data_IF_400116322421
#
_entry.id   IF_400116322421
#
_cell.length_a   1.000
_cell.length_b   1.000
_cell.length_c   1.000
_cell.angle_alpha   90.00
_cell.angle_beta   90.00
_cell.angle_gamma   90.00
#
_symmetry.space_group_name_H-M   'P 1'
#
loop_
_entity.id
_entity.type
_entity.pdbx_description
1 polymer ?
#
# COMPACT_ATOMS: atom_id res chain seq x y z
N UNK A 1 3.78 13.03 -21.03
CA UNK A 1 3.24 13.34 -20.36
C UNK A 1 2.41 14.22 -20.89
N UNK A 2 1.40 13.99 -19.33
CA UNK A 2 -0.33 14.74 -19.30
C UNK A 2 0.00 16.21 -19.31
N UNK A 3 -0.43 16.87 -20.23
CA UNK A 3 -0.59 18.04 -20.42
C UNK A 3 -1.54 19.47 -19.38
N UNK A 4 -2.54 18.93 -18.96
CA UNK A 4 -3.77 19.41 -18.30
C UNK A 4 -4.47 18.17 -17.82
N UNK A 5 -5.80 18.62 -17.38
CA UNK A 5 -6.82 18.27 -16.51
C UNK A 5 -7.48 17.02 -17.29
N UNK A 6 -7.87 17.92 -18.56
CA UNK A 6 -8.93 17.23 -19.34
C UNK A 6 -8.50 16.08 -20.06
N UNK A 7 -7.02 15.53 -20.01
CA UNK A 7 -6.19 14.88 -20.64
C UNK A 7 -6.41 13.59 -19.33
N UNK A 8 -5.80 14.27 -18.42
CA UNK A 8 -6.33 13.33 -17.04
C UNK A 8 -7.30 12.36 -17.03
N UNK A 9 -8.73 13.32 -17.07
CA UNK A 9 -10.13 12.90 -17.06
C UNK A 9 -10.80 11.64 -18.32
N UNK A 10 -9.85 12.50 -19.12
CA UNK A 10 -10.09 11.21 -20.49
C UNK A 10 -9.08 10.10 -20.26
N UNK A 11 -8.30 9.39 -19.84
CA UNK A 11 -7.89 8.56 -19.00
C UNK A 11 -8.73 7.68 -17.82
N UNK A 12 -9.54 8.02 -17.32
CA UNK A 12 -10.79 7.45 -16.66
C UNK A 12 -12.20 7.75 -16.91
N UNK A 13 -12.41 6.84 -17.78
CA UNK A 13 -13.91 6.85 -18.18
C UNK A 13 -15.43 7.10 -17.55
N UNK A 14 -14.88 6.53 -15.91
CA UNK A 14 -15.90 6.55 -14.82
C UNK A 14 -16.61 8.31 -14.88
N UNK A 15 -15.66 9.04 -15.04
CA UNK A 15 -15.15 10.68 -15.15
C UNK A 15 -16.50 11.27 -15.76
N UNK A 16 -16.68 10.54 -17.31
CA UNK A 16 -18.06 10.86 -18.17
C UNK A 16 -19.53 10.83 -17.53
N UNK A 17 -19.27 9.84 -16.66
CA UNK A 17 -20.92 9.27 -15.99
C UNK A 17 -21.38 10.23 -14.59
N UNK A 18 -19.94 10.23 -13.58
CA UNK A 18 -19.84 10.40 -12.85
C UNK A 18 -19.08 11.47 -12.10
N UNK A 19 -19.60 12.46 -11.03
CA UNK A 19 -18.42 13.34 -10.09
C UNK A 19 -17.99 12.33 -9.19
N UNK A 20 -16.54 11.45 -9.80
CA UNK A 20 -16.27 10.50 -8.73
C UNK A 20 -15.48 10.83 -7.85
N UNK A 21 -15.73 11.19 -6.12
CA UNK A 21 -15.52 11.66 -5.36
C UNK A 21 -15.05 10.55 -4.20
N UNK A 22 -14.70 9.02 -4.80
CA UNK A 22 -14.35 8.20 -3.93
C UNK A 22 -12.92 7.61 -4.21
N UNK A 23 -12.12 7.87 -4.67
CA UNK A 23 -10.34 8.05 -5.04
C UNK A 23 -9.64 7.04 -3.86
N UNK A 24 -9.94 7.38 -2.69
CA UNK A 24 -9.18 7.07 -1.94
C UNK A 24 -9.87 6.03 -1.08
N UNK A 25 -11.17 5.32 -1.25
CA UNK A 25 -12.04 4.38 -1.12
C UNK A 25 -11.51 3.37 -1.87
N UNK A 26 -11.71 3.71 -3.34
CA UNK A 26 -11.68 2.62 -4.63
C UNK A 26 -10.94 3.57 -5.75
N UNK A 27 -10.17 3.27 -6.06
CA UNK A 27 -10.12 3.83 -7.36
C UNK A 27 -10.13 3.18 -8.93
N UNK A 28 -10.78 3.53 -9.69
CA UNK A 28 -10.78 3.01 -10.87
C UNK A 28 -9.36 2.60 -12.01
N UNK A 29 -8.97 1.35 -12.60
CA UNK A 29 -7.83 1.97 -13.54
C UNK A 29 -7.74 3.22 -14.53
N UNK A 30 -7.13 3.62 -14.84
CA UNK A 30 -6.86 4.65 -16.33
C UNK A 30 -6.78 3.65 -17.28
N UNK A 31 -7.49 4.01 -18.57
CA UNK A 31 -7.22 3.47 -19.66
C UNK A 31 -5.60 2.35 -19.81
N UNK A 32 -4.26 3.44 -19.80
CA UNK A 32 -3.04 2.63 -20.10
C UNK A 32 -2.75 1.58 -18.98
N UNK A 33 -3.87 1.37 -17.63
CA UNK A 33 -3.20 0.48 -16.59
C UNK A 33 -3.71 -0.79 -17.26
N UNK A 34 -5.48 -0.50 -17.91
CA UNK A 34 -6.22 -1.83 -17.95
C UNK A 34 -5.66 -2.29 -19.10
N UNK A 35 -5.00 -1.48 -20.47
CA UNK A 35 -4.82 -2.47 -21.83
C UNK A 35 -3.37 -3.03 -20.98
N UNK A 36 -2.86 -2.60 -20.31
CA UNK A 36 -1.24 -3.40 -19.94
C UNK A 36 -1.43 -4.40 -19.45
N UNK A 37 -2.83 -4.28 -18.49
CA UNK A 37 -2.96 -5.62 -18.15
C UNK A 37 -3.81 -6.73 -18.69
N UNK A 38 -4.49 -6.18 -19.47
CA UNK A 38 -5.12 -6.97 -20.73
C UNK A 38 -3.73 -8.16 -21.79
N UNK A 39 -3.37 -7.00 -22.26
CA UNK A 39 -2.28 -7.43 -22.77
C UNK A 39 -1.12 -8.35 -22.36
N UNK A 40 -0.71 -8.29 -20.97
CA UNK A 40 -0.35 -8.97 -19.89
C UNK A 40 -0.68 -10.79 -19.82
N UNK A 41 -2.08 -10.55 -19.74
CA UNK A 41 -3.39 -11.91 -20.06
C UNK A 41 -3.08 -12.34 -21.27
N UNK A 42 -3.18 -12.02 -22.25
CA UNK A 42 -2.67 -12.14 -23.78
C UNK A 42 -1.55 -12.90 -23.86
N UNK A 43 -0.61 -12.97 -23.38
CA UNK A 43 0.87 -12.88 -23.44
C UNK A 43 0.77 -14.51 -22.43
N UNK A 44 0.06 -14.23 -21.15
CA UNK A 44 0.32 -15.60 -20.26
C UNK A 44 -0.54 -16.97 -20.89
N UNK A 45 -1.20 -16.44 -22.01
CA UNK A 45 -2.17 -17.89 -22.45
C UNK A 45 -0.91 -18.12 -23.94
N UNK A 46 0.00 -17.53 -24.08
CA UNK A 46 0.93 -17.83 -25.27
C UNK A 46 2.53 -18.15 -24.80
N UNK A 47 2.83 -17.87 -24.00
CA UNK A 47 4.19 -17.55 -23.46
C UNK A 47 4.31 -18.06 -22.25
N UNK A 48 5.68 -18.51 -21.75
CA UNK A 48 6.08 -19.28 -20.60
C UNK A 48 6.14 -17.71 -20.01
N UNK A 49 5.90 -18.20 -18.21
CA UNK A 49 6.11 -16.95 -17.44
C UNK A 49 7.28 -16.43 -17.56
N UNK A 50 7.87 -15.33 -17.52
CA UNK A 50 8.74 -14.34 -17.66
C UNK A 50 9.13 -13.76 -16.07
N UNK A 51 9.88 -14.28 -15.45
CA UNK A 51 10.53 -13.78 -14.17
C UNK A 51 11.18 -12.17 -14.09
N UNK A 52 11.85 -11.94 -15.45
CA UNK A 52 12.55 -10.77 -15.43
C UNK A 52 11.35 -9.63 -15.38
N UNK A 53 10.14 -9.54 -15.93
CA UNK A 53 8.90 -8.56 -15.41
C UNK A 53 9.00 -8.27 -13.98
N UNK A 54 8.74 -9.68 -13.05
CA UNK A 54 8.75 -9.10 -11.59
C UNK A 54 10.37 -8.34 -11.06
N UNK A 55 11.39 -8.37 -11.83
CA UNK A 55 12.50 -7.34 -11.65
C UNK A 55 12.05 -6.02 -12.27
N UNK A 56 11.87 -6.06 -13.19
CA UNK A 56 11.79 -4.92 -13.75
C UNK A 56 10.58 -4.24 -13.22
N UNK A 57 9.56 -4.67 -12.80
CA UNK A 57 8.75 -3.63 -11.80
C UNK A 57 9.32 -3.91 -10.62
N UNK A 58 10.29 -4.20 -10.10
CA UNK A 58 10.41 -4.19 -8.63
C UNK A 58 11.88 -2.98 -8.82
N UNK A 59 12.48 -2.30 -9.67
CA UNK A 59 13.58 -1.83 -10.11
C UNK A 59 12.72 -0.29 -10.48
N UNK A 60 11.80 -0.66 -11.13
CA UNK A 60 11.07 0.96 -11.12
C UNK A 60 10.52 1.05 -10.29
N UNK A 61 9.39 0.66 -9.10
CA UNK A 61 9.10 0.76 -7.64
C UNK A 61 10.33 1.09 -7.12
N UNK A 62 11.37 0.95 -6.95
CA UNK A 62 12.67 0.94 -6.20
C UNK A 62 13.05 2.47 -6.43
N UNK A 63 12.64 2.66 -7.41
CA UNK A 63 13.52 4.19 -8.08
C UNK A 63 12.44 4.98 -7.87
N UNK A 64 11.01 4.64 -8.03
CA UNK A 64 10.09 5.81 -7.80
C UNK A 64 10.28 6.02 -5.89
N UNK A 65 10.26 5.51 -5.00
CA UNK A 65 10.53 5.19 -3.89
C UNK A 65 11.74 5.63 -3.20
N UNK A 66 12.67 6.18 -4.29
CA UNK A 66 14.06 5.88 -3.72
C UNK A 66 15.03 4.94 -2.73
N UNK A 67 14.18 3.88 -3.14
CA UNK A 67 15.02 2.05 -2.59
C UNK A 67 15.79 1.80 -3.56
N UNK A 68 16.42 0.51 -2.90
CA UNK A 68 17.36 -0.63 -3.70
C UNK A 68 16.21 -1.84 -4.48
N UNK A 69 16.26 -2.10 -5.51
CA UNK A 69 15.51 -3.46 -5.85
C UNK A 69 15.32 -4.39 -4.85
N UNK A 70 16.48 -4.73 -3.88
CA UNK A 70 15.88 -5.86 -2.92
C UNK A 70 15.46 -5.34 -1.84
N UNK A 71 15.43 -4.08 -1.47
CA UNK A 71 14.12 -3.79 -0.74
C UNK A 71 12.73 -3.69 -1.26
N UNK A 72 12.43 -3.99 -1.96
CA UNK A 72 11.46 -4.14 -2.78
C UNK A 72 10.57 -5.22 -3.04
N UNK A 73 9.69 -5.52 -2.23
CA UNK A 73 8.59 -6.68 -2.54
C UNK A 73 7.40 -6.75 -3.10
N UNK A 74 6.95 -7.22 -3.77
CA UNK A 74 5.43 -7.43 -4.93
C UNK A 74 4.36 -7.91 -3.63
N UNK A 75 3.50 -7.38 -3.29
CA UNK A 75 2.70 -7.67 -2.74
C UNK A 75 1.03 -7.43 -3.07
N UNK A 76 -0.29 -8.23 -2.81
CA UNK A 76 -0.65 -8.23 -3.41
C UNK A 76 -1.82 -6.72 -2.78
N UNK A 77 -1.63 -6.61 -1.46
CA UNK A 77 -2.11 -5.36 -1.02
C UNK A 77 -1.14 -5.12 1.04
N UNK A 78 -1.53 -3.67 0.92
CA UNK A 78 -1.50 -3.03 2.19
C UNK A 78 -1.35 -3.49 3.64
N UNK A 79 -2.58 -4.43 3.65
CA UNK A 79 -3.17 -5.45 4.60
C UNK A 79 -2.30 -6.71 4.93
N UNK A 80 -1.93 -7.19 3.57
CA UNK A 80 -0.66 -8.45 4.20
C UNK A 80 0.27 -8.29 3.48
N UNK A 81 0.36 -6.92 3.19
CA UNK A 81 2.01 -6.64 3.73
C UNK A 81 2.37 -6.50 5.28
N UNK A 82 1.33 -5.28 5.86
CA UNK A 82 1.32 -4.91 7.24
C UNK A 82 1.22 -6.55 8.03
N UNK A 83 0.58 -7.64 7.91
CA UNK A 83 -0.09 -8.90 8.52
C UNK A 83 1.80 -9.54 8.22
N UNK A 84 2.47 -9.80 7.12
CA UNK A 84 3.89 -9.97 7.05
C UNK A 84 4.72 -9.78 7.87
N UNK A 85 4.99 -8.06 8.49
CA UNK A 85 5.65 -7.38 8.75
C UNK A 85 5.53 -7.82 10.41
N UNK A 86 4.19 -7.71 10.62
CA UNK A 86 4.03 -8.01 12.11
C UNK A 86 4.39 -9.53 12.32
N UNK A 87 4.15 -10.55 11.30
CA UNK A 87 4.32 -11.79 12.10
C UNK A 87 5.92 -12.15 11.94
N UNK A 88 6.52 -11.50 11.15
CA UNK A 88 8.05 -11.52 10.85
C UNK A 88 8.76 -10.82 11.81
N UNK A 89 7.97 -9.91 12.49
CA UNK A 89 9.41 -8.73 13.58
C UNK A 89 9.32 -9.79 14.64
N UNK A 90 10.96 -10.12 15.59
CA UNK A 90 11.68 -10.51 16.32
C UNK A 90 10.72 -10.44 17.58
N UNK A 91 9.78 -9.57 18.02
CA UNK A 91 9.12 -9.39 19.33
C UNK A 91 8.94 -10.19 20.53
N UNK A 92 9.28 -9.80 21.60
CA UNK A 92 9.60 -10.64 22.69
C UNK A 92 8.53 -9.93 23.52
N UNK A 93 8.25 -10.80 25.16
CA UNK A 93 6.96 -10.24 26.05
C UNK A 93 8.27 -9.31 26.45
N UNK A 94 6.91 -8.14 27.11
CA UNK A 94 7.68 -7.05 27.72
C UNK A 94 7.80 -5.87 26.70
N UNK A 95 7.96 -6.21 24.99
CA UNK A 95 8.63 -5.78 24.16
C UNK A 95 6.76 -4.56 24.32
N UNK A 96 7.35 -3.20 23.82
CA UNK A 96 5.45 -2.67 23.02
C UNK A 96 6.29 -1.95 21.52
N UNK A 97 4.59 -1.55 21.15
CA UNK A 97 4.54 -1.01 19.59
C UNK A 97 3.28 0.02 19.90
N UNK A 98 4.22 1.10 19.72
CA UNK A 98 3.43 2.65 19.59
C UNK A 98 3.24 2.75 18.04
N UNK A 99 1.37 2.56 18.10
CA UNK A 99 0.92 3.41 16.96
C UNK A 99 -0.31 4.24 17.01
N UNK A 100 -0.47 5.25 16.22
CA UNK A 100 -1.56 6.19 16.21
C UNK A 100 -3.14 5.65 16.25
N UNK A 101 -4.24 6.37 17.27
CA UNK A 101 -5.78 6.85 17.21
C UNK A 101 -6.27 7.05 15.85
N UNK A 102 -5.36 6.98 15.35
CA UNK A 102 -6.07 8.01 13.81
C UNK A 102 -6.05 6.84 12.58
N UNK A 103 -5.00 5.23 13.34
CA UNK A 103 -4.89 4.44 11.72
C UNK A 103 -6.23 3.72 11.81
N UNK A 104 -6.13 3.24 10.28
CA UNK A 104 -6.94 2.31 9.76
C UNK A 104 -6.77 1.24 10.30
N UNK A 105 -7.77 0.35 10.24
CA UNK A 105 -8.00 -0.76 10.93
C UNK A 105 -7.19 -2.27 10.78
N UNK A 106 -6.82 -2.23 9.17
CA UNK A 106 -5.48 -2.89 8.59
C UNK A 106 -4.25 -2.93 9.44
N UNK A 107 -3.47 -1.34 10.07
CA UNK A 107 -2.93 -0.76 10.48
C UNK A 107 -2.65 -1.08 11.80
N UNK A 108 -4.04 -1.46 12.71
CA UNK A 108 -4.19 -1.84 14.19
C UNK A 108 -4.22 -3.80 14.02
N UNK A 109 -4.86 -4.15 13.82
CA UNK A 109 -5.31 -5.52 13.81
C UNK A 109 -4.12 -6.17 13.94
N UNK A 110 -2.73 -6.33 12.76
CA UNK A 110 -1.76 -7.36 12.84
C UNK A 110 -1.19 -7.02 14.41
N UNK A 111 -1.33 -5.72 15.25
CA UNK A 111 0.28 -5.12 15.96
C UNK A 111 -0.82 -5.95 17.46
N UNK A 112 -2.27 -5.66 17.41
CA UNK A 112 -3.12 -6.39 18.07
C UNK A 112 -3.01 -7.45 18.75
N UNK A 113 -2.76 -8.32 17.62
CA UNK A 113 -2.68 -9.80 17.26
C UNK A 113 -1.57 -10.14 18.36
N UNK A 114 -0.45 -9.34 18.30
CA UNK A 114 0.90 -9.47 19.56
C UNK A 114 0.54 -9.20 20.53
N UNK A 115 -0.22 -8.80 21.64
CA UNK A 115 -0.53 -8.72 21.96
C UNK A 115 -0.51 -10.07 23.10
N UNK A 116 -0.82 -11.10 22.27
CA UNK A 116 -1.04 -13.08 22.44
C UNK A 116 0.54 -13.52 22.87
N UNK A 117 1.38 -12.37 22.59
CA UNK A 117 3.10 -12.90 22.86
C UNK A 117 3.35 -12.14 23.72
N UNK A 118 2.32 -11.59 24.22
CA UNK A 118 3.00 -10.60 25.73
C UNK A 118 3.61 -9.16 25.22
N UNK A 119 3.08 -8.42 24.23
CA UNK A 119 3.56 -7.56 23.63
C UNK A 119 2.29 -6.18 24.17
N UNK A 120 2.69 -5.27 24.82
CA UNK A 120 2.28 -4.11 24.98
C UNK A 120 1.88 -3.12 23.54
N UNK A 121 0.95 -2.69 23.33
CA UNK A 121 0.00 -2.15 22.18
C UNK A 121 -0.09 -0.22 23.26
N UNK A 122 0.64 0.46 22.52
CA UNK A 122 0.67 1.94 22.92
C UNK A 122 0.18 2.67 21.88
N UNK A 123 -0.65 4.08 22.00
CA UNK A 123 -1.41 4.71 21.50
C UNK A 123 -1.01 5.66 21.36
N UNK A 124 -0.23 6.72 20.35
CA UNK A 124 0.10 7.92 20.38
C UNK A 124 -1.47 8.76 20.17
N UNK A 125 -1.85 9.36 20.87
CA UNK A 125 -3.40 10.15 20.88
C UNK A 125 -2.91 11.68 19.97
N UNK A 126 -4.14 11.32 19.19
CA UNK A 126 -4.55 12.67 18.52
C UNK A 126 -5.21 14.12 19.19
N UNK A 127 -5.42 15.04 19.11
CA UNK A 127 -5.75 15.84 19.71
C UNK A 127 -6.28 17.18 18.20
N UNK A 128 -7.80 17.35 18.57
CA UNK A 128 -8.44 18.02 17.29
C UNK A 128 -8.71 17.41 15.78
N UNK A 129 -8.18 15.99 15.90
CA UNK A 129 -7.94 15.71 14.41
C UNK A 129 -6.51 15.74 14.34
N UNK A 130 -5.97 16.07 14.70
CA UNK A 130 -4.24 16.15 14.38
C UNK A 130 -2.96 15.06 15.65
N UNK A 131 -2.38 15.13 14.87
CA UNK A 131 -1.53 13.82 15.77
C UNK A 131 0.13 14.54 15.56
N UNK A 132 0.51 14.94 17.38
CA UNK A 132 1.62 15.31 16.99
C UNK A 132 2.62 15.17 17.47
N UNK A 133 3.89 15.36 16.62
CA UNK A 133 5.29 14.05 16.88
C UNK A 133 5.52 13.94 18.38
N UNK A 134 5.18 14.93 19.39
CA UNK A 134 5.15 14.48 20.93
C UNK A 134 4.71 13.29 21.42
N UNK A 135 3.75 12.94 20.70
CA UNK A 135 2.44 12.03 21.38
C UNK A 135 3.26 10.75 21.13
N UNK A 136 4.38 10.18 20.42
CA UNK A 136 5.26 9.19 19.95
C UNK A 136 6.32 9.00 20.77
N UNK A 137 6.66 10.38 21.40
CA UNK A 137 7.84 10.06 22.42
C UNK A 137 7.61 10.25 24.13
N UNK A 138 6.08 10.05 24.15
CA UNK A 138 5.87 9.31 25.49
C UNK A 138 5.21 7.94 26.00
#
# INVERSE_FOLDING_TARGET
>A
MVRNLNELREMFPITKRYIYLNHAGYSPPPKPVLEAVKEHLDKLQREIFDLSVIESVREEVAKFIGATRDEVALIPNTTLGLNIIANALPVKRGDNIVISDMEFPSNVLPWLSLQRKGVEIRYAKSVNGLLHVDAYGR
#
